data_IF_453144191318
#
_entry.id   IF_453144191318
#
_cell.length_a   1.000
_cell.length_b   1.000
_cell.length_c   1.000
_cell.angle_alpha   90.00
_cell.angle_beta   90.00
_cell.angle_gamma   90.00
#
_symmetry.space_group_name_H-M   'P 1'
#
loop_
_entity.id
_entity.type
_entity.pdbx_description
1 polymer ?
#
# COMPACT_ATOMS: atom_id res chain seq x y z
N UNK A 1 -5.08 9.74 6.63
CA UNK A 1 -5.64 8.47 7.05
C UNK A 1 -7.17 8.51 6.54
N UNK A 2 -7.80 8.74 4.99
CA UNK A 2 -8.88 9.40 4.92
C UNK A 2 -10.02 8.37 5.52
N UNK A 3 -9.70 7.00 6.41
CA UNK A 3 -11.21 6.24 7.17
C UNK A 3 -11.50 7.16 8.16
N UNK A 4 -10.82 8.37 8.62
CA UNK A 4 -11.21 8.83 9.79
C UNK A 4 -12.50 10.33 9.46
N UNK A 5 -12.62 10.13 8.24
CA UNK A 5 -13.65 10.81 7.81
C UNK A 5 -14.63 10.13 7.80
N UNK A 6 -15.19 8.62 8.16
CA UNK A 6 -16.03 7.59 8.11
C UNK A 6 -16.92 7.77 6.77
N UNK A 7 -17.55 6.15 6.95
CA UNK A 7 -18.11 5.62 5.67
C UNK A 7 -19.22 6.53 5.15
N UNK A 8 -20.11 7.10 5.94
CA UNK A 8 -20.61 8.35 5.70
C UNK A 8 -19.97 9.38 4.45
N UNK A 9 -19.33 9.66 4.52
CA UNK A 9 -18.58 10.89 3.80
C UNK A 9 -18.39 9.98 2.39
N UNK A 10 -17.91 8.93 2.33
CA UNK A 10 -17.75 8.65 1.06
C UNK A 10 -18.78 7.97 0.43
N UNK A 11 -20.07 7.77 1.07
CA UNK A 11 -21.46 7.40 0.88
C UNK A 11 -21.87 8.90 0.01
N UNK A 12 -22.09 9.56 0.14
CA UNK A 12 -21.92 11.34 -0.19
C UNK A 12 -21.61 11.67 -1.66
N UNK A 13 -19.94 11.53 -0.87
CA UNK A 13 -19.15 11.46 -2.37
C UNK A 13 -19.41 10.87 -3.63
N UNK A 14 -19.84 9.27 -3.34
CA UNK A 14 -20.50 8.83 -4.62
C UNK A 14 -21.83 9.20 -5.06
N UNK A 15 -22.76 9.44 -4.25
CA UNK A 15 -24.08 10.44 -4.56
C UNK A 15 -23.47 11.63 -5.32
N UNK A 16 -22.95 12.61 -4.84
CA UNK A 16 -22.71 13.65 -5.85
C UNK A 16 -21.86 13.44 -7.06
N UNK A 17 -20.98 12.47 -6.79
CA UNK A 17 -20.43 12.12 -8.27
C UNK A 17 -21.31 11.20 -9.51
N UNK A 18 -22.14 10.86 -8.88
CA UNK A 18 -23.71 10.18 -9.57
C UNK A 18 -24.22 11.15 -9.98
N UNK A 19 -24.36 13.02 -9.28
CA UNK A 19 -25.42 13.85 -9.96
C UNK A 19 -24.88 14.58 -10.81
N UNK A 20 -23.03 14.44 -10.83
CA UNK A 20 -22.37 15.80 -11.71
C UNK A 20 -21.83 14.88 -12.87
N UNK A 21 -21.50 13.58 -12.60
CA UNK A 21 -20.90 13.11 -13.44
C UNK A 21 -20.93 13.27 -15.22
N UNK A 22 -22.23 13.97 -15.73
CA UNK A 22 -22.00 13.75 -16.92
C UNK A 22 -22.26 12.96 -18.15
N UNK A 23 -22.59 11.93 -17.69
CA UNK A 23 -22.11 10.67 -18.28
C UNK A 23 -21.01 10.06 -18.65
N UNK A 24 -19.80 10.93 -17.68
CA UNK A 24 -18.56 10.34 -17.58
C UNK A 24 -18.39 9.50 -16.76
N UNK A 25 -17.70 7.80 -16.48
CA UNK A 25 -17.33 6.91 -16.16
C UNK A 25 -16.57 7.51 -14.79
N UNK A 26 -16.72 7.01 -13.40
CA UNK A 26 -15.51 7.80 -12.36
C UNK A 26 -15.29 6.22 -12.16
N UNK A 27 -14.16 6.64 -11.81
CA UNK A 27 -13.07 5.41 -11.27
C UNK A 27 -12.65 5.99 -9.82
N UNK A 28 -12.89 5.63 -8.55
CA UNK A 28 -12.02 5.52 -7.30
C UNK A 28 -11.15 4.84 -6.76
N UNK A 29 -10.35 5.48 -6.31
CA UNK A 29 -9.18 4.84 -5.72
C UNK A 29 -8.79 5.02 -3.55
N UNK A 30 -8.79 4.41 -3.21
CA UNK A 30 -8.33 4.60 -1.63
C UNK A 30 -7.33 4.31 -0.97
N UNK A 31 -6.69 5.14 -0.71
CA UNK A 31 -5.11 4.72 0.01
C UNK A 31 -5.38 4.99 1.26
N UNK A 32 -4.87 3.87 2.30
CA UNK A 32 -4.93 3.62 3.23
C UNK A 32 -3.67 2.54 4.33
N UNK A 33 -3.37 2.73 5.57
CA UNK A 33 -2.65 2.38 6.86
C UNK A 33 -3.28 0.84 6.62
N UNK A 34 -4.63 0.80 6.66
CA UNK A 34 -5.25 -0.60 6.83
C UNK A 34 -5.66 -0.87 8.01
N UNK A 35 -5.66 -0.13 8.83
CA UNK A 35 -5.99 -0.24 10.63
C UNK A 35 -7.16 0.23 11.04
N UNK A 36 -8.12 0.83 10.08
CA UNK A 36 -9.20 1.24 10.90
C UNK A 36 -10.29 0.36 9.68
N UNK A 37 -9.87 -0.42 8.41
CA UNK A 37 -10.92 -0.98 7.43
C UNK A 37 -11.59 -1.82 8.14
N UNK A 38 -12.78 -2.39 8.04
CA UNK A 38 -14.16 -3.16 8.61
C UNK A 38 -14.55 -3.96 7.25
N UNK A 39 -15.47 -4.52 7.70
CA UNK A 39 -16.56 -5.45 7.39
C UNK A 39 -17.47 -4.49 6.31
N UNK A 40 -17.80 -3.24 6.95
CA UNK A 40 -18.58 -2.67 5.95
C UNK A 40 -18.16 -1.85 5.25
N UNK A 41 -16.46 -1.42 5.28
CA UNK A 41 -15.92 -0.58 4.41
C UNK A 41 -15.63 -1.36 3.11
N UNK A 42 -15.03 -3.12 3.54
CA UNK A 42 -14.59 -4.05 2.30
C UNK A 42 -16.19 -4.04 1.44
N UNK A 43 -17.21 -4.40 1.70
CA UNK A 43 -18.60 -4.21 1.30
C UNK A 43 -18.84 -2.90 1.07
N UNK A 44 -18.87 -1.87 1.31
CA UNK A 44 -18.76 -0.69 0.52
C UNK A 44 -17.46 -0.55 -0.74
N UNK A 45 -16.46 -1.15 -0.60
CA UNK A 45 -15.12 -0.68 -1.68
C UNK A 45 -15.83 -1.88 -2.50
N UNK A 46 -15.97 -3.08 -2.41
CA UNK A 46 -16.64 -4.27 -3.31
C UNK A 46 -18.28 -3.60 -4.40
N UNK A 47 -18.56 -3.45 -4.04
CA UNK A 47 -20.17 -3.00 -4.21
C UNK A 47 -19.86 -1.53 -5.36
N UNK A 48 -19.02 -0.93 -4.96
CA UNK A 48 -18.56 0.56 -5.57
C UNK A 48 -17.54 0.43 -6.53
N UNK A 49 -16.95 -0.98 -6.98
CA UNK A 49 -15.74 -0.88 -7.64
C UNK A 49 -14.58 0.21 -7.36
N UNK A 50 -14.30 0.40 -6.01
CA UNK A 50 -12.88 1.11 -5.25
C UNK A 50 -11.91 0.66 -5.73
N UNK A 51 -10.89 0.77 -5.93
CA UNK A 51 -8.99 0.43 -5.43
C UNK A 51 -8.68 0.82 -4.32
N UNK A 52 -8.28 -0.11 -3.93
CA UNK A 52 -7.62 0.15 -2.41
C UNK A 52 -6.20 -0.48 -2.53
N UNK A 53 -5.96 0.86 -1.92
CA UNK A 53 -3.95 0.97 -2.20
C UNK A 53 -3.80 0.75 -0.52
N UNK A 54 -3.42 -0.71 -0.13
CA UNK A 54 -2.80 -0.66 1.35
C UNK A 54 -1.29 -0.29 1.72
N UNK A 55 -0.70 0.22 2.92
CA UNK A 55 0.58 0.63 2.75
C UNK A 55 0.80 -0.62 3.59
N UNK A 56 1.92 -1.41 3.08
CA UNK A 56 2.40 -2.48 3.71
C UNK A 56 4.12 -2.86 3.30
N UNK A 57 5.01 -1.93 4.35
CA UNK A 57 6.52 -2.03 4.17
C UNK A 57 7.33 -3.38 4.28
N UNK A 58 6.56 -4.61 4.07
CA UNK A 58 7.13 -5.86 4.56
C UNK A 58 6.51 -6.60 5.58
N UNK A 59 7.33 -7.59 5.81
CA UNK A 59 6.94 -8.91 7.17
C UNK A 59 7.01 -7.55 8.20
N UNK A 60 6.97 -8.05 9.73
CA UNK A 60 6.36 -7.07 11.14
C UNK A 60 7.76 -6.40 11.22
N UNK A 61 8.77 -7.05 11.22
CA UNK A 61 10.03 -6.30 11.76
C UNK A 61 10.67 -5.06 11.07
N UNK A 62 10.05 -5.32 9.56
CA UNK A 62 10.79 -4.38 8.36
C UNK A 62 9.02 -3.16 8.64
N UNK A 63 8.36 -3.82 9.10
CA UNK A 63 7.09 -2.81 8.68
C UNK A 63 6.88 -1.92 10.04
N UNK A 64 7.12 -3.20 11.18
CA UNK A 64 6.97 -2.17 12.44
C UNK A 64 7.90 -1.11 12.91
N UNK A 65 8.99 -0.97 11.80
CA UNK A 65 10.18 0.01 12.16
C UNK A 65 9.65 1.15 12.54
N UNK A 66 8.84 1.42 11.45
CA UNK A 66 8.58 2.89 11.29
C UNK A 66 6.75 3.24 11.45
N UNK A 67 6.25 2.38 10.73
CA UNK A 67 4.81 2.14 10.84
C UNK A 67 4.12 1.44 12.52
N UNK A 68 4.04 2.55 12.99
CA UNK A 68 3.16 2.59 14.41
C UNK A 68 2.51 3.54 14.84
N UNK A 69 1.50 2.99 15.86
CA UNK A 69 0.41 3.70 15.97
C UNK A 69 1.25 4.63 16.72
N UNK A 70 -0.06 5.76 17.42
CA UNK A 70 0.16 7.07 18.43
C UNK A 70 0.97 6.67 19.43
N UNK A 71 0.57 5.51 20.02
CA UNK A 71 1.38 4.90 21.88
C UNK A 71 2.62 4.03 20.91
N UNK A 72 3.18 4.20 20.07
CA UNK A 72 4.46 3.55 19.49
C UNK A 72 4.49 1.84 19.72
N UNK A 73 2.98 1.58 19.09
CA UNK A 73 2.87 -0.42 19.78
C UNK A 73 2.80 -0.31 17.72
N UNK A 74 3.35 -1.74 17.76
CA UNK A 74 3.14 -2.81 16.00
C UNK A 74 1.83 -2.38 15.65
N UNK A 75 1.82 -2.20 14.17
CA UNK A 75 0.66 -2.04 13.19
C UNK A 75 0.45 -3.34 12.73
N UNK A 76 1.91 -4.24 11.76
CA UNK A 76 2.09 -4.78 11.04
C UNK A 76 0.74 -6.05 11.16
N UNK A 77 0.29 -6.67 12.69
CA UNK A 77 -0.65 -7.62 12.34
C UNK A 77 -2.29 -6.75 12.33
N UNK A 78 -2.76 -5.78 12.29
CA UNK A 78 -3.69 -5.09 11.76
C UNK A 78 -4.10 -4.86 10.60
N UNK A 79 -2.39 -4.72 10.06
CA UNK A 79 -2.74 -4.69 8.27
C UNK A 79 -3.17 -6.07 7.68
N UNK A 80 -2.75 -7.31 8.07
CA UNK A 80 -2.61 -7.84 7.59
C UNK A 80 -4.03 -9.06 8.06
N UNK A 81 -5.03 -8.31 9.26
CA UNK A 81 -6.24 -8.77 9.16
C UNK A 81 -6.75 -8.09 8.29
N UNK A 82 -6.62 -6.91 8.06
CA UNK A 82 -7.60 -6.22 6.76
C UNK A 82 -7.35 -6.47 5.71
N UNK A 83 -6.10 -6.92 5.10
CA UNK A 83 -5.42 -7.37 3.70
C UNK A 83 -6.39 -9.02 3.55
N UNK A 84 -6.43 -9.67 5.01
CA UNK A 84 -7.21 -11.13 5.01
C UNK A 84 -8.53 -10.78 4.81
N UNK A 85 -9.57 -9.39 5.34
CA UNK A 85 -10.72 -9.20 5.09
C UNK A 85 -11.04 -8.47 3.49
N UNK A 86 -10.00 -7.80 3.08
CA UNK A 86 -10.00 -7.62 1.21
C UNK A 86 -10.49 -9.17 0.19
N UNK A 87 -9.45 -9.82 0.98
CA UNK A 87 -9.37 -11.14 0.41
C UNK A 87 -10.97 -11.77 0.24
N UNK A 88 -10.92 -12.01 1.49
CA UNK A 88 -12.21 -12.49 1.97
C UNK A 88 -13.64 -11.49 1.27
N UNK A 89 -13.66 -10.92 0.90
CA UNK A 89 -14.82 -9.38 0.42
C UNK A 89 -14.53 -9.94 -0.91
N UNK A 90 -13.27 -10.24 -1.64
CA UNK A 90 -13.02 -10.16 -3.16
C UNK A 90 -12.80 -8.78 -3.60
N UNK A 91 -12.61 -7.70 -2.46
CA UNK A 91 -11.56 -6.03 -2.82
C UNK A 91 -10.96 -6.11 -3.68
N UNK A 92 -10.57 -5.42 -4.70
CA UNK A 92 -9.54 -4.71 -5.59
C UNK A 92 -8.79 -4.44 -5.00
N UNK A 93 -7.23 -4.70 -4.79
CA UNK A 93 -6.40 -3.71 -3.97
C UNK A 93 -5.00 -4.17 -4.50
N UNK A 94 -3.91 -2.98 -4.10
CA UNK A 94 -2.68 -2.87 -4.34
C UNK A 94 -2.39 -2.59 -3.31
N UNK A 95 -0.98 -3.35 -3.04
CA UNK A 95 0.40 -3.12 -1.75
C UNK A 95 1.07 -2.00 -2.22
N UNK A 96 0.99 -0.90 -1.36
CA UNK A 96 1.75 0.02 -1.43
C UNK A 96 3.43 0.06 -0.14
N UNK A 97 4.24 -0.48 -0.82
CA UNK A 97 5.16 0.01 -0.01
C UNK A 97 6.53 1.11 0.07
N UNK A 98 6.39 1.42 1.02
CA UNK A 98 7.53 3.02 1.09
C UNK A 98 8.94 2.02 1.59
N UNK A 99 9.92 2.61 0.75
CA UNK A 99 11.17 1.91 0.61
C UNK A 99 12.02 2.89 1.36
N UNK A 100 12.47 2.48 2.63
CA UNK A 100 13.12 3.22 3.28
C UNK A 100 14.78 2.32 3.35
N UNK A 101 15.20 3.42 4.13
CA UNK A 101 17.07 3.35 4.60
C UNK A 101 17.12 1.82 5.27
N UNK A 102 16.29 1.33 5.90
CA UNK A 102 16.03 -0.08 6.72
C UNK A 102 15.81 -0.90 5.61
N UNK A 103 14.59 -1.11 5.11
CA UNK A 103 13.74 -1.95 4.15
C UNK A 103 14.40 -2.40 2.41
N UNK A 104 15.12 -1.14 2.05
CA UNK A 104 16.06 -1.03 0.99
C UNK A 104 17.00 -2.31 0.93
N UNK A 105 17.28 -2.27 2.31
CA UNK A 105 18.55 -3.47 2.36
C UNK A 105 17.89 -5.16 2.50
N UNK A 106 16.91 -5.66 2.17
CA UNK A 106 16.12 -6.32 2.17
C UNK A 106 15.38 -6.70 0.55
N UNK A 107 15.61 -6.32 -0.17
CA UNK A 107 14.44 -6.59 -1.41
C UNK A 107 13.86 -7.82 -1.87
N UNK A 108 15.23 -9.00 -1.88
CA UNK A 108 14.13 -10.51 -2.05
C UNK A 108 13.48 -10.88 -1.16
N UNK A 109 14.03 -10.68 0.38
CA UNK A 109 12.79 -10.94 1.33
C UNK A 109 11.68 -10.31 1.66
N UNK A 110 11.84 -8.81 1.06
CA UNK A 110 10.53 -8.17 1.07
C UNK A 110 9.81 -8.01 -0.18
N UNK A 111 10.34 -8.85 -1.20
CA UNK A 111 9.48 -9.18 -2.49
C UNK A 111 8.60 -10.23 -2.18
N UNK A 112 9.58 -11.49 -2.11
CA UNK A 112 8.64 -12.56 -1.51
C UNK A 112 7.80 -13.00 -0.80
N UNK A 113 8.02 -11.74 0.49
CA UNK A 113 7.12 -12.12 1.36
C UNK A 113 5.92 -11.41 0.90
N UNK A 114 5.40 -10.59 0.14
CA UNK A 114 4.44 -9.64 -0.38
C UNK A 114 3.70 -10.35 -1.56
N UNK A 115 4.72 -11.69 -2.54
CA UNK A 115 4.38 -12.37 -3.49
C UNK A 115 2.50 -13.16 -3.25
N UNK A 116 2.65 -13.49 -1.88
CA UNK A 116 1.42 -14.79 -1.41
C UNK A 116 0.54 -13.76 -0.67
N UNK A 117 0.46 -12.16 -0.55
CA UNK A 117 -0.70 -11.28 -0.12
C UNK A 117 -1.85 -11.35 -0.33
N UNK A 118 -2.43 -12.07 -1.59
CA UNK A 118 -3.36 -11.91 -2.56
C UNK A 118 -3.94 -11.04 -3.18
N UNK A 119 -2.69 -10.31 -3.53
CA UNK A 119 -2.63 -9.17 -4.93
C UNK A 119 -2.03 -9.29 -5.66
N UNK A 120 -1.73 -9.57 -6.66
CA UNK A 120 -0.33 -9.42 -7.65
C UNK A 120 0.26 -7.82 -7.91
N UNK A 121 -0.34 -6.86 -7.68
CA UNK A 121 -0.13 -5.34 -7.56
C UNK A 121 0.22 -4.83 -6.77
N UNK A 122 1.91 -4.42 -7.26
CA UNK A 122 2.95 -4.12 -5.83
C UNK A 122 3.61 -2.35 -6.57
N UNK A 123 3.27 -1.68 -5.66
CA UNK A 123 3.57 0.07 -5.60
C UNK A 123 5.42 -0.38 -4.97
N UNK A 124 6.30 0.19 -5.01
CA UNK A 124 7.23 0.51 -3.99
C UNK A 124 7.32 2.04 -4.51
N UNK A 125 7.72 2.77 -3.87
CA UNK A 125 7.81 4.52 -3.21
C UNK A 125 9.05 4.52 -2.65
N UNK A 126 9.99 5.73 -3.15
CA UNK A 126 11.29 5.64 -2.50
C UNK A 126 10.50 6.82 -0.94
N UNK A 127 10.72 6.48 -0.05
CA UNK A 127 10.89 7.29 0.85
C UNK A 127 12.09 8.90 0.62
N UNK A 128 11.98 9.88 0.64
CA UNK A 128 12.67 11.07 1.05
C UNK A 128 12.48 12.21 0.77
N UNK A 129 12.64 12.12 2.73
CA UNK A 129 12.47 13.52 3.17
C UNK A 129 13.44 14.16 3.43
N UNK A 130 13.13 15.78 3.42
CA UNK A 130 14.35 16.48 4.22
C UNK A 130 13.81 16.74 5.26
N UNK A 131 15.29 17.36 6.14
CA UNK A 131 15.37 18.21 7.13
C UNK A 131 14.78 19.88 7.30
N UNK A 132 14.88 20.07 8.19
CA UNK A 132 14.66 21.80 8.16
C UNK A 132 15.78 22.54 7.89
N UNK A 133 16.52 21.88 7.34
CA UNK A 133 18.88 22.25 6.84
C UNK A 133 18.41 22.04 5.44
N UNK A 134 17.36 21.49 5.02
CA UNK A 134 17.51 20.55 3.59
C UNK A 134 18.08 19.55 3.35
N UNK A 135 18.69 18.88 3.72
CA UNK A 135 19.37 17.54 3.85
C UNK A 135 18.33 15.98 3.69
N UNK A 136 18.83 15.43 3.22
CA UNK A 136 18.09 13.97 3.20
C UNK A 136 17.87 13.54 4.90
N UNK A 137 16.53 13.19 5.27
CA UNK A 137 16.40 12.35 6.12
C UNK A 137 17.33 11.37 6.79
N UNK A 138 17.53 10.73 7.89
CA UNK A 138 18.32 9.26 7.87
C UNK A 138 18.01 8.47 7.85
N UNK A 139 16.06 8.10 7.83
CA UNK A 139 15.58 7.76 7.40
C UNK A 139 15.33 7.38 5.81
N UNK A 140 15.76 8.54 4.33
CA UNK A 140 15.75 8.41 3.20
C UNK A 140 16.31 7.54 2.81
N UNK A 141 15.67 7.09 1.85
CA UNK A 141 16.66 5.97 1.04
C UNK A 141 17.73 6.75 0.13
N UNK A 142 19.42 6.12 0.24
CA UNK A 142 20.05 7.01 -1.18
C UNK A 142 19.42 6.31 -2.78
N UNK A 143 19.79 7.01 -3.31
CA UNK A 143 19.54 6.84 -4.69
C UNK A 143 20.02 5.46 -5.20
N UNK A 144 21.49 5.43 -4.55
CA UNK A 144 22.32 3.79 -4.38
C UNK A 144 21.82 2.62 -3.99
N UNK A 145 21.03 2.72 -2.77
CA UNK A 145 20.08 1.92 -2.42
C UNK A 145 19.22 1.55 -2.80
N UNK A 146 18.25 2.47 -3.43
CA UNK A 146 16.57 2.39 -4.34
C UNK A 146 17.12 1.64 -5.75
N UNK A 147 18.28 2.64 -6.37
CA UNK A 147 18.75 1.74 -7.76
C UNK A 147 19.13 -0.09 -7.32
N UNK A 148 19.68 -0.27 -5.96
CA UNK A 148 20.15 -2.01 -5.49
C UNK A 148 18.57 -2.56 -5.41
N UNK A 149 17.69 -1.47 -4.42
CA UNK A 149 16.79 -2.26 -4.42
C UNK A 149 15.80 -2.59 -5.64
N UNK A 150 15.56 -1.80 -6.48
CA UNK A 150 15.23 -2.47 -7.78
C UNK A 150 15.65 -3.29 -8.06
N UNK A 151 16.95 -3.44 -8.58
CA UNK A 151 17.56 -3.89 -9.14
C UNK A 151 17.49 -5.77 -8.26
N UNK A 152 17.44 -5.54 -7.46
CA UNK A 152 17.44 -6.95 -6.62
C UNK A 152 15.57 -8.05 -6.77
N UNK A 153 14.63 -6.53 -6.57
CA UNK A 153 13.05 -6.81 -6.96
C UNK A 153 13.12 -7.96 -8.64
N UNK A 154 14.03 -6.54 -9.50
CA UNK A 154 13.90 -7.23 -10.87
C UNK A 154 14.56 -8.28 -11.08
N UNK A 155 15.66 -8.80 -10.56
CA UNK A 155 16.08 -10.00 -10.48
C UNK A 155 15.34 -11.56 -10.36
N UNK A 156 14.51 -11.12 -9.48
CA UNK A 156 13.16 -12.50 -8.79
C UNK A 156 12.14 -12.24 -9.65
N UNK A 157 11.72 -11.11 -10.05
CA UNK A 157 10.37 -11.01 -11.01
C UNK A 157 10.29 -11.27 -12.49
N UNK A 158 11.62 -10.83 -12.80
CA UNK A 158 11.70 -11.15 -14.78
C UNK A 158 11.91 -12.71 -14.66
N UNK A 159 12.43 -13.27 -14.07
CA UNK A 159 12.81 -14.91 -13.68
C UNK A 159 11.23 -15.36 -13.50
N UNK A 160 10.67 -15.28 -12.20
CA UNK A 160 9.82 -16.31 -12.01
C UNK A 160 8.09 -15.02 -12.06
N UNK A 161 7.72 -14.08 -12.02
CA UNK A 161 6.83 -13.48 -12.00
C UNK A 161 5.98 -12.79 -13.29
N UNK A 162 6.72 -12.25 -14.09
CA UNK A 162 6.56 -11.92 -15.94
C UNK A 162 4.81 -12.35 -15.29
N UNK A 163 3.78 -11.07 -16.13
CA UNK A 163 2.22 -11.90 -16.16
C UNK A 163 1.55 -12.80 -15.03
N UNK A 164 2.25 -12.51 -14.11
CA UNK A 164 1.82 -13.18 -12.77
C UNK A 164 1.25 -11.79 -11.57
N UNK A 165 2.62 -11.56 -11.28
CA UNK A 165 2.66 -9.96 -10.79
C UNK A 165 3.00 -8.62 -10.87
N UNK A 166 2.57 -7.63 -10.94
CA UNK A 166 2.55 -6.13 -11.74
C UNK A 166 2.78 -5.17 -10.74
N UNK A 167 4.53 -5.34 -10.82
CA UNK A 167 5.55 -4.17 -10.42
C UNK A 167 5.12 -3.01 -10.98
N UNK A 168 4.71 -1.65 -10.79
CA UNK A 168 4.38 -0.11 -11.11
C UNK A 168 5.54 0.06 -11.99
N UNK A 169 6.83 -0.24 -11.55
CA UNK A 169 7.88 0.14 -11.90
C UNK A 169 8.65 -0.47 -13.34
N UNK A 170 7.94 -1.70 -13.44
CA UNK A 170 8.33 -2.47 -14.02
C UNK A 170 7.67 -2.89 -15.54
#
# INVERSE_FOLDING_TARGET
>A
EPTLCGLPFFQRVLALQKQYAGGKQIHNAFQTNGILLNDDWCRFFRENGWLVGVSLDGPADLHDTYRVNRSGKPTHHKVMKTIDMLVQHQVEFNLMVVVNRHNSQHPQRLYRYLQDLGTPFLQFIPLVERDECGNLSAESVTEQAWGSFLNGVFDIWVREDIGRVYVQLF
#
